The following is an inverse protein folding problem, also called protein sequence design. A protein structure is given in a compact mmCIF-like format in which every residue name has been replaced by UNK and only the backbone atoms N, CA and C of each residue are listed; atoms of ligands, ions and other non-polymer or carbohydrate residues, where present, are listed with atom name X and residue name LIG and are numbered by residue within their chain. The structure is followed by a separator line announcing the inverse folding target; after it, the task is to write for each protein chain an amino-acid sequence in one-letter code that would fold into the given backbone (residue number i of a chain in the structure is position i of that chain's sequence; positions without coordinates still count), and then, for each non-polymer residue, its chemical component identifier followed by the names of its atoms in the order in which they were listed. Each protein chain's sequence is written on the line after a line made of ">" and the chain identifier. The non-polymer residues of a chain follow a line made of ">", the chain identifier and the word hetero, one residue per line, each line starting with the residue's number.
data_IF_330128544880
#
_entry.id   IF_330128544880
#
_cell.length_a   1.000
_cell.length_b   1.000
_cell.length_c   1.000
_cell.angle_alpha   90.00
_cell.angle_beta   90.00
_cell.angle_gamma   90.00
#
_symmetry.space_group_name_H-M   'P 1'
#
loop_
_entity.id
_entity.type
_entity.pdbx_description
1 polymer ?
#
# COMPACT_ATOMS: atom_id res chain seq x y z
N UNK A 1 24.57 -19.22 27.28
CA UNK A 1 24.01 -17.89 27.23
C UNK A 1 24.23 -17.60 25.53
N UNK A 2 22.83 -17.25 25.23
CA UNK A 2 23.10 -16.60 23.48
C UNK A 2 23.82 -15.51 23.91
N UNK A 3 25.04 -15.62 22.57
CA UNK A 3 25.26 -14.31 22.57
C UNK A 3 24.66 -12.98 22.65
N UNK A 4 24.95 -12.40 23.57
CA UNK A 4 24.17 -11.13 23.77
C UNK A 4 24.19 -10.23 22.00
N UNK A 5 22.89 -10.07 21.62
CA UNK A 5 22.92 -9.17 20.29
C UNK A 5 23.61 -7.70 20.47
N UNK A 6 25.03 -7.19 20.11
CA UNK A 6 25.41 -6.32 20.36
C UNK A 6 24.90 -4.89 19.81
N UNK A 7 24.31 -5.01 18.46
CA UNK A 7 24.28 -4.28 17.27
C UNK A 7 22.61 -4.07 16.65
N UNK A 8 22.38 -3.04 16.66
CA UNK A 8 21.31 -3.20 15.34
C UNK A 8 21.69 -2.59 14.23
N UNK A 9 21.74 -3.11 13.15
CA UNK A 9 21.81 -2.85 11.88
C UNK A 9 19.80 -1.69 11.48
N UNK A 10 20.52 -0.85 10.73
CA UNK A 10 19.31 -0.05 10.59
C UNK A 10 19.74 0.75 9.03
N UNK A 11 18.87 0.78 7.80
CA UNK A 11 18.63 1.80 7.24
C UNK A 11 17.91 3.31 7.03
N UNK A 12 19.30 4.31 7.20
CA UNK A 12 18.66 5.71 7.50
C UNK A 12 18.26 6.26 5.94
N UNK A 13 17.90 7.65 5.92
CA UNK A 13 18.00 7.94 4.71
C UNK A 13 19.30 9.21 4.82
N UNK A 14 19.93 8.91 4.03
CA UNK A 14 21.41 9.52 3.86
C UNK A 14 20.91 10.96 3.13
N UNK A 15 20.79 11.53 2.30
CA UNK A 15 20.25 12.31 1.82
C UNK A 15 18.57 11.85 1.17
N UNK A 16 17.99 13.60 0.49
CA UNK A 16 17.14 13.58 -0.31
C UNK A 16 16.81 13.17 -1.66
N UNK A 17 15.92 12.42 -2.44
CA UNK A 17 16.18 12.23 -3.69
C UNK A 17 15.57 13.08 -4.80
N UNK A 18 16.44 13.33 -5.81
CA UNK A 18 15.35 14.55 -7.07
C UNK A 18 15.51 13.81 -7.73
N UNK A 19 13.76 13.12 -7.81
CA UNK A 19 13.73 12.79 -8.78
C UNK A 19 13.22 11.10 -8.04
N UNK A 20 13.40 9.81 -9.19
CA UNK A 20 13.47 8.72 -8.69
C UNK A 20 14.88 8.44 -7.30
N UNK A 21 14.49 7.51 -6.10
CA UNK A 21 15.31 7.79 -5.47
C UNK A 21 16.78 6.57 -5.88
N UNK A 22 18.10 6.88 -5.73
CA UNK A 22 19.02 5.91 -5.67
C UNK A 22 19.84 5.07 -4.60
N UNK A 23 20.26 4.49 -4.81
CA UNK A 23 20.98 3.63 -3.78
C UNK A 23 21.89 4.51 -2.60
N UNK A 24 22.52 5.71 -3.34
CA UNK A 24 22.99 6.68 -2.45
C UNK A 24 22.31 7.44 -1.46
N UNK A 25 20.61 7.59 -1.76
CA UNK A 25 20.20 8.09 -1.39
C UNK A 25 20.09 7.21 0.65
N UNK A 26 20.42 6.18 0.60
CA UNK A 26 20.32 5.36 1.53
C UNK A 26 21.51 5.15 2.17
N UNK A 27 21.65 4.71 3.75
CA UNK A 27 22.88 4.17 4.23
C UNK A 27 22.68 2.80 5.00
N UNK A 28 23.63 1.87 5.55
CA UNK A 28 23.08 0.94 6.24
C UNK A 28 24.28 1.42 7.07
N UNK A 29 23.53 1.27 8.15
CA UNK A 29 24.91 1.83 9.71
C UNK A 29 24.17 0.53 10.67
N UNK A 30 24.99 0.46 12.01
CA UNK A 30 25.02 -0.06 13.23
C UNK A 30 25.55 0.52 14.21
N UNK A 31 24.46 0.44 14.98
CA UNK A 31 24.69 0.97 15.95
C UNK A 31 24.58 0.06 17.35
N UNK A 32 24.76 0.13 18.55
CA UNK A 32 24.36 -0.64 19.53
C UNK A 32 23.49 -0.47 20.34
N UNK A 33 23.00 -1.74 20.23
CA UNK A 33 21.70 -1.79 21.28
C UNK A 33 21.49 -1.38 22.76
N UNK A 34 20.66 0.21 22.94
CA UNK A 34 21.20 0.78 24.69
C UNK A 34 20.10 -0.80 25.52
N UNK A 35 20.68 -0.58 26.72
CA UNK A 35 19.65 -1.13 27.78
C UNK A 35 18.05 -1.30 27.52
N UNK A 36 17.37 -2.15 28.03
CA UNK A 36 15.88 -1.96 28.41
C UNK A 36 15.72 -0.93 29.58
N UNK A 37 14.94 0.26 29.20
CA UNK A 37 14.03 0.42 30.17
C UNK A 37 12.79 -0.30 31.16
N UNK A 38 12.39 -0.04 31.89
CA UNK A 38 10.91 -0.50 32.52
C UNK A 38 9.76 -0.04 31.67
N UNK A 39 9.06 -0.92 31.62
CA UNK A 39 7.84 -0.79 30.23
C UNK A 39 8.32 -0.79 28.88
N UNK A 40 9.22 -1.52 28.32
CA UNK A 40 9.86 -0.87 27.35
C UNK A 40 10.34 -2.62 26.49
N UNK A 41 10.35 -3.08 25.24
CA UNK A 41 10.64 -4.42 24.79
C UNK A 41 11.40 -3.74 23.58
N UNK A 42 12.53 -5.22 23.70
CA UNK A 42 13.26 -5.55 22.39
C UNK A 42 12.68 -6.48 21.00
N UNK A 43 12.66 -5.67 20.33
CA UNK A 43 12.01 -6.36 18.90
C UNK A 43 13.31 -6.56 17.86
N UNK A 44 13.25 -8.02 17.53
CA UNK A 44 13.73 -8.03 16.82
C UNK A 44 12.65 -8.09 14.97
N UNK A 45 12.91 -7.64 14.23
CA UNK A 45 12.34 -7.52 12.83
C UNK A 45 12.26 -9.08 12.27
N UNK A 46 11.27 -9.59 11.55
CA UNK A 46 11.53 -10.66 11.06
C UNK A 46 10.43 -10.25 9.73
N UNK A 47 9.65 -9.50 9.45
CA UNK A 47 9.64 -8.64 8.02
C UNK A 47 9.29 -7.09 7.86
N UNK A 48 9.62 -6.74 6.78
CA UNK A 48 9.38 -5.61 6.66
C UNK A 48 9.27 -5.11 5.23
N UNK A 49 7.44 -4.46 5.92
CA UNK A 49 6.55 -3.87 4.55
C UNK A 49 7.76 -2.86 3.75
N UNK A 50 7.71 -2.52 2.26
CA UNK A 50 8.24 -1.79 1.23
C UNK A 50 6.80 -1.28 0.91
N UNK A 51 6.48 0.41 0.83
CA UNK A 51 5.29 0.63 0.19
C UNK A 51 5.69 2.06 -0.31
N UNK A 52 5.13 2.08 -1.52
CA UNK A 52 5.40 3.40 -2.16
C UNK A 52 5.72 4.57 -1.53
N UNK A 53 4.26 5.25 -0.25
CA UNK A 53 3.96 5.97 -0.08
C UNK A 53 5.51 6.38 1.01
N UNK A 54 6.65 5.67 1.46
CA UNK A 54 7.69 5.69 2.22
C UNK A 54 8.66 6.59 0.91
N UNK A 55 8.63 7.01 -0.10
CA UNK A 55 9.03 7.98 -0.81
C UNK A 55 8.42 9.58 -0.37
N UNK A 56 7.29 9.38 -0.36
CA UNK A 56 6.49 10.73 0.10
C UNK A 56 7.27 11.74 1.01
N UNK A 57 8.02 10.32 2.11
CA UNK A 57 8.77 10.39 3.58
C UNK A 57 10.24 11.11 3.45
N UNK A 58 10.94 10.09 2.02
CA UNK A 58 11.77 10.99 1.77
C UNK A 58 12.23 12.62 1.23
N UNK A 59 10.68 13.34 1.06
CA UNK A 59 10.77 14.72 0.55
C UNK A 59 10.20 15.58 2.20
N UNK A 60 10.89 16.68 1.93
CA UNK A 60 10.59 17.94 3.42
C UNK A 60 9.34 18.92 2.62
N UNK A 61 8.85 18.20 1.12
CA UNK A 61 7.45 19.37 0.54
C UNK A 61 6.32 18.60 1.98
N UNK A 62 5.46 19.59 1.70
CA UNK A 62 4.30 19.45 2.90
C UNK A 62 2.86 18.31 2.39
N UNK A 63 2.94 17.32 3.09
CA UNK A 63 2.36 16.04 3.45
C UNK A 63 2.04 15.66 4.79
N UNK A 64 0.87 14.59 4.40
CA UNK A 64 -0.13 14.47 5.34
C UNK A 64 0.76 13.92 6.62
N UNK A 65 1.93 13.78 6.75
CA UNK A 65 2.53 13.07 7.70
C UNK A 65 4.68 13.96 7.49
N UNK A 66 5.21 13.99 8.96
CA UNK A 66 6.27 14.69 8.65
C UNK A 66 7.34 13.92 7.99
N UNK A 67 8.57 14.35 7.24
CA UNK A 67 9.52 13.76 6.88
C UNK A 67 10.16 12.53 7.26
N UNK A 68 11.05 11.82 6.76
CA UNK A 68 12.00 11.36 7.73
C UNK A 68 13.34 12.41 7.46
N UNK A 69 13.68 12.80 8.81
CA UNK A 69 14.91 13.82 8.49
C UNK A 69 16.79 12.87 8.17
N UNK A 70 17.51 13.23 7.45
CA UNK A 70 18.40 12.83 7.25
C UNK A 70 19.44 12.48 8.57
N UNK A 71 19.96 10.72 8.07
CA UNK A 71 20.35 10.21 9.29
C UNK A 71 19.16 9.34 10.07
N UNK A 72 18.06 9.70 9.85
CA UNK A 72 17.48 9.01 10.79
C UNK A 72 17.02 7.89 9.72
N UNK A 73 16.18 6.74 10.75
CA UNK A 73 15.45 5.59 10.19
C UNK A 73 14.80 5.29 9.11
N UNK A 74 14.44 4.56 7.67
CA UNK A 74 13.55 5.10 6.76
C UNK A 74 12.21 4.34 7.53
N UNK A 75 11.44 4.87 7.43
CA UNK A 75 10.01 4.40 7.98
C UNK A 75 9.31 3.40 7.50
N UNK A 76 8.73 2.62 8.26
CA UNK A 76 7.95 1.19 7.33
C UNK A 76 7.86 0.67 8.68
N UNK A 77 5.94 -0.52 8.31
CA UNK A 77 5.82 -1.40 8.97
C UNK A 77 6.40 -2.57 9.65
N UNK A 78 6.63 -3.45 10.23
CA UNK A 78 7.40 -4.59 10.00
C UNK A 78 6.79 -5.20 11.51
N UNK A 79 6.64 -6.47 11.29
CA UNK A 79 6.24 -7.54 11.97
C UNK A 79 7.61 -8.29 12.83
N UNK A 80 7.82 -7.98 14.13
CA UNK A 80 8.54 -8.29 14.99
C UNK A 80 8.27 -9.38 16.21
N UNK A 81 9.42 -9.77 16.15
CA UNK A 81 9.60 -10.62 16.87
C UNK A 81 9.91 -9.91 19.01
N UNK A 82 9.09 -10.25 19.88
CA UNK A 82 9.74 -9.74 21.24
C UNK A 82 11.09 -10.48 21.69
N UNK A 83 12.22 -9.88 21.51
CA UNK A 83 12.93 -11.21 22.40
C UNK A 83 13.69 -10.70 23.91
N UNK A 84 13.39 -9.74 23.99
CA UNK A 84 13.39 -9.41 25.63
C UNK A 84 11.68 -8.12 25.76
N UNK A 85 11.85 -8.49 27.22
CA UNK A 85 10.36 -7.27 27.94
C UNK A 85 10.79 -7.35 29.26
N UNK A 86 10.68 -5.96 29.22
CA UNK A 86 10.53 -5.16 30.66
C UNK A 86 8.81 -4.63 30.72
N UNK A 87 7.89 -5.08 29.40
CA UNK A 87 6.86 -4.40 29.28
C UNK A 87 5.35 -5.68 29.79
N UNK A 88 4.64 -5.20 30.58
CA UNK A 88 4.01 -6.47 31.02
C UNK A 88 2.72 -7.02 30.16
N UNK A 89 2.58 -5.76 29.06
CA UNK A 89 1.72 -6.63 28.23
C UNK A 89 2.44 -7.34 26.91
N UNK A 90 3.49 -7.86 26.80
CA UNK A 90 4.05 -8.04 26.09
C UNK A 90 5.49 -9.46 26.51
N UNK A 91 5.44 -10.24 25.88
CA UNK A 91 6.34 -11.59 26.27
C UNK A 91 7.57 -12.05 25.27
N UNK A 92 8.40 -12.52 25.66
CA UNK A 92 9.52 -13.14 24.91
C UNK A 92 8.95 -14.22 23.87
N UNK A 93 8.79 -13.84 22.57
CA UNK A 93 8.66 -14.75 22.03
C UNK A 93 7.50 -14.32 21.37
N UNK A 94 6.25 -13.44 21.64
CA UNK A 94 5.54 -12.64 21.09
C UNK A 94 6.04 -12.02 19.57
N UNK A 95 4.52 -12.67 19.02
CA UNK A 95 4.46 -11.70 17.32
C UNK A 95 4.03 -10.70 17.13
N UNK A 96 4.44 -9.73 16.93
CA UNK A 96 3.77 -7.92 17.12
C UNK A 96 4.16 -7.55 15.81
N UNK A 97 2.97 -6.34 15.11
CA UNK A 97 2.94 -5.77 14.41
C UNK A 97 3.07 -4.11 14.62
N UNK A 98 3.79 -3.18 13.91
CA UNK A 98 3.93 -1.66 14.32
C UNK A 98 4.96 -1.05 13.17
N UNK A 99 5.28 0.23 13.34
CA UNK A 99 5.78 1.07 12.37
C UNK A 99 7.28 1.18 12.87
N UNK A 100 7.88 0.05 13.07
CA UNK A 100 9.61 0.11 13.37
C UNK A 100 10.35 0.40 12.92
N UNK A 101 10.09 0.86 11.37
CA UNK A 101 11.07 1.10 10.46
C UNK A 101 12.46 0.09 9.99
N UNK A 102 12.93 0.75 8.89
CA UNK A 102 13.91 -0.28 7.95
C UNK A 102 14.88 -0.71 9.25
N UNK A 103 15.52 -1.43 10.14
CA UNK A 103 16.14 -2.20 11.15
C UNK A 103 16.40 -3.39 11.28
N UNK A 104 16.67 -4.18 11.90
CA UNK A 104 16.95 -5.51 12.06
C UNK A 104 16.51 -5.55 13.71
N UNK A 105 16.73 -4.40 14.50
CA UNK A 105 16.00 -4.29 16.60
C UNK A 105 15.29 -3.15 16.41
N UNK A 106 14.40 -2.82 17.33
CA UNK A 106 14.16 -1.48 17.59
C UNK A 106 13.52 -1.94 18.94
N UNK A 107 13.49 -0.48 19.87
CA UNK A 107 12.92 -0.66 21.39
C UNK A 107 11.94 -0.14 21.12
N UNK A 108 10.50 -0.67 21.55
CA UNK A 108 9.05 0.05 22.10
C UNK A 108 8.59 -0.04 23.16
N UNK A 109 7.89 1.20 23.26
CA UNK A 109 6.91 0.90 25.05
C UNK A 109 6.10 1.10 24.51
N UNK A 110 5.78 -0.17 23.59
CA UNK A 110 4.48 -0.98 23.14
C UNK A 110 3.17 -0.12 23.54
N UNK A 111 3.25 0.97 22.64
CA UNK A 111 2.24 2.03 22.23
C UNK A 111 1.91 1.92 21.05
N UNK A 112 2.50 1.42 20.16
CA UNK A 112 2.60 1.46 18.66
C UNK A 112 3.15 0.39 17.89
N UNK A 113 3.44 -0.90 18.96
CA UNK A 113 3.04 -2.24 18.31
C UNK A 113 1.83 -2.93 18.44
N UNK A 114 1.08 -3.92 18.06
CA UNK A 114 0.42 -4.78 18.52
C UNK A 114 0.37 -5.99 18.01
N UNK A 115 -0.16 -7.34 18.85
CA UNK A 115 0.11 -8.58 18.44
C UNK A 115 -0.44 -9.05 17.19
N UNK A 116 0.04 -9.68 16.36
CA UNK A 116 -0.09 -10.05 15.24
C UNK A 116 -1.06 -11.31 15.67
N UNK A 117 -2.42 -10.89 15.09
CA UNK A 117 -3.46 -11.84 14.99
C UNK A 117 -3.23 -13.56 15.04
N UNK A 118 -3.13 -14.47 15.86
CA UNK A 118 -2.95 -16.28 15.96
C UNK A 118 -3.54 -16.73 14.75
N UNK A 119 -3.01 -17.91 14.25
CA UNK A 119 -3.46 -18.62 13.13
C UNK A 119 -3.37 -18.07 12.12
N UNK A 120 -2.53 -17.47 11.58
CA UNK A 120 -2.19 -16.79 10.43
C UNK A 120 -1.21 -17.69 9.81
N UNK A 121 -1.51 -18.09 8.52
CA UNK A 121 -0.43 -19.18 7.70
C UNK A 121 1.26 -18.77 7.59
N UNK A 122 1.31 -17.43 7.56
CA UNK A 122 2.27 -15.76 7.46
C UNK A 122 2.23 -15.19 8.55
N UNK A 123 2.83 -14.77 9.29
CA UNK A 123 2.65 -13.37 10.46
C UNK A 123 3.12 -12.07 8.84
N UNK A 124 3.99 -12.36 7.91
CA UNK A 124 3.68 -11.25 6.89
C UNK A 124 2.47 -10.69 6.26
N UNK A 125 1.69 -11.73 6.75
CA UNK A 125 0.40 -11.23 6.22
C UNK A 125 -0.14 -10.27 7.00
N UNK A 126 -0.01 -9.99 7.80
CA UNK A 126 -0.62 -8.56 8.93
C UNK A 126 -0.06 -7.30 8.17
N UNK A 127 1.40 -7.52 7.52
CA UNK A 127 1.83 -5.83 6.88
C UNK A 127 1.01 -6.34 5.45
N UNK A 128 0.41 -7.15 4.95
CA UNK A 128 -0.30 -7.39 3.16
C UNK A 128 -1.30 -7.07 3.68
N UNK A 129 -2.11 -8.11 3.08
CA UNK A 129 -3.49 -8.11 2.55
C UNK A 129 -4.75 -8.04 4.32
N UNK A 130 -4.24 -8.49 5.36
CA UNK A 130 -4.91 -8.08 6.65
C UNK A 130 -3.68 -7.17 7.22
N UNK A 131 -3.37 -6.55 6.76
CA UNK A 131 -2.46 -5.15 7.56
C UNK A 131 -2.86 -3.80 6.14
N UNK A 132 -2.21 -3.01 6.80
CA UNK A 132 -2.16 -1.80 5.76
C UNK A 132 -3.23 -1.52 4.43
N UNK A 133 -2.06 -2.46 2.98
CA UNK A 133 -2.67 -2.58 1.92
C UNK A 133 -4.31 -2.70 1.64
N UNK A 134 -4.13 -4.05 2.24
CA UNK A 134 -5.73 -4.93 2.76
C UNK A 134 -6.77 -4.24 3.17
N UNK A 135 -6.47 -3.27 4.05
CA UNK A 135 -7.79 -1.98 4.68
C UNK A 135 -7.94 -0.85 4.25
N UNK A 136 -6.66 -0.58 3.54
CA UNK A 136 -6.77 0.60 2.14
C UNK A 136 -7.65 0.33 1.46
N UNK A 137 -7.96 -0.75 0.66
CA UNK A 137 -8.49 -1.66 -0.57
C UNK A 137 -9.83 -1.75 0.23
N UNK A 138 -10.18 -2.18 1.35
CA UNK A 138 -11.40 -2.41 2.00
C UNK A 138 -12.22 -1.38 2.19
N UNK A 139 -11.23 -0.30 2.97
CA UNK A 139 -12.14 1.21 3.47
C UNK A 139 -12.23 1.91 2.30
N UNK A 140 -11.43 2.35 1.60
CA UNK A 140 -11.78 3.27 0.35
C UNK A 140 -12.94 2.76 -0.34
N UNK A 141 -13.24 1.48 -1.10
CA UNK A 141 -14.07 0.57 -1.54
C UNK A 141 -14.87 0.79 -0.71
N UNK A 142 -15.24 0.43 -0.12
CA UNK A 142 -16.80 0.01 1.19
C UNK A 142 -17.38 1.50 1.37
N UNK A 143 -16.61 2.88 1.93
CA UNK A 143 -17.24 3.78 2.72
C UNK A 143 -16.64 4.96 1.51
N UNK A 144 -15.78 4.97 0.81
CA UNK A 144 -15.70 5.89 -0.63
C UNK A 144 -16.58 5.18 -1.95
N UNK A 145 -15.75 4.08 -2.23
CA UNK A 145 -16.70 3.44 -3.41
C UNK A 145 -18.17 2.96 -3.80
N UNK A 146 -18.60 2.67 -2.47
CA UNK A 146 -19.89 2.18 -1.98
C UNK A 146 -20.38 1.07 -2.99
N UNK A 147 -19.54 0.26 -3.46
CA UNK A 147 -19.92 -1.06 -4.25
C UNK A 147 -21.32 -1.64 -4.51
N UNK A 148 -22.29 -1.40 -5.46
CA UNK A 148 -23.63 -2.15 -5.59
C UNK A 148 -23.19 -3.33 -6.80
N UNK A 149 -24.13 -4.26 -6.22
CA UNK A 149 -24.19 -5.25 -7.26
C UNK A 149 -24.52 -4.81 -9.02
N UNK A 150 -23.95 -5.15 -9.76
CA UNK A 150 -24.03 -4.65 -11.42
C UNK A 150 -23.42 -3.74 -11.46
N UNK A 151 -22.62 -3.34 -10.84
CA UNK A 151 -21.80 -1.75 -11.70
C UNK A 151 -20.70 -2.48 -11.50
N UNK A 152 -19.89 -1.26 -12.49
CA UNK A 152 -18.69 -1.72 -13.31
C UNK A 152 -17.17 -0.53 -12.31
N UNK A 153 -16.22 -1.51 -11.99
CA UNK A 153 -15.82 -0.99 -11.32
C UNK A 153 -13.69 -0.60 -12.26
N UNK A 154 -13.13 -0.07 -12.21
CA UNK A 154 -12.18 0.15 -12.78
C UNK A 154 -10.87 0.03 -11.40
N UNK A 155 -9.61 -0.33 -11.90
CA UNK A 155 -8.94 -0.32 -10.63
C UNK A 155 -7.51 0.08 -11.40
N UNK A 156 -6.92 0.80 -10.82
CA UNK A 156 -5.13 1.10 -10.80
C UNK A 156 -4.28 0.39 -10.42
N UNK A 157 -3.18 -0.03 -11.20
CA UNK A 157 -2.55 -1.11 -10.33
C UNK A 157 -3.10 -2.62 -9.97
N UNK A 158 -3.90 -2.94 -10.93
CA UNK A 158 -4.64 -4.56 -10.46
C UNK A 158 -3.74 -5.22 -9.64
N UNK A 159 -2.45 -5.23 -10.09
CA UNK A 159 -1.95 -6.29 -9.29
C UNK A 159 -1.13 -5.97 -8.64
N UNK A 160 -0.90 -4.91 -7.98
CA UNK A 160 -0.56 -4.40 -6.91
C UNK A 160 -0.96 -5.07 -5.49
N UNK A 161 -0.45 -4.81 -3.98
CA UNK A 161 -1.08 -5.18 -2.95
C UNK A 161 -2.73 -4.43 -2.55
N UNK A 162 -2.64 -3.17 -3.00
CA UNK A 162 -4.74 -2.39 -2.68
C UNK A 162 -5.03 -2.70 -4.21
N UNK A 163 -4.85 -2.94 -5.33
CA UNK A 163 -5.28 -2.94 -6.55
C UNK A 163 -6.07 -4.47 -6.65
N UNK A 164 -5.23 -5.89 -6.43
CA UNK A 164 -5.79 -6.66 -6.09
C UNK A 164 -6.55 -6.82 -5.38
N UNK A 165 -6.52 -6.77 -4.13
CA UNK A 165 -7.82 -6.77 -3.37
C UNK A 165 -9.03 -6.09 -3.20
N UNK A 166 -8.64 -4.96 -3.51
CA UNK A 166 -9.82 -4.17 -4.25
C UNK A 166 -10.72 -4.77 -5.09
N UNK A 167 -10.25 -5.47 -6.74
CA UNK A 167 -10.77 -5.94 -7.81
C UNK A 167 -11.24 -7.39 -6.75
N UNK A 168 -11.19 -8.20 -5.87
CA UNK A 168 -11.39 -9.34 -5.77
C UNK A 168 -12.40 -9.31 -4.88
N UNK A 169 -12.29 -8.08 -3.74
CA UNK A 169 -13.87 -7.42 -2.90
C UNK A 169 -14.72 -6.86 -3.54
N UNK A 170 -14.61 -6.32 -4.90
CA UNK A 170 -15.68 -6.00 -5.63
C UNK A 170 -16.22 -6.81 -6.18
N UNK A 171 -15.36 -7.97 -7.25
CA UNK A 171 -16.01 -9.62 -7.19
C UNK A 171 -17.26 -10.13 -6.50
N UNK A 172 -16.19 -10.34 -5.31
CA UNK A 172 -17.85 -10.69 -3.71
C UNK A 172 -19.01 -9.78 -3.94
N UNK A 173 -18.48 -8.31 -4.24
CA UNK A 173 -19.93 -7.77 -4.06
C UNK A 173 -20.45 -7.75 -5.44
N UNK A 174 -20.08 -8.53 -6.05
CA UNK A 174 -21.01 -8.69 -7.58
C UNK A 174 -20.79 -7.36 -8.61
N UNK A 175 -19.53 -6.76 -8.69
CA UNK A 175 -19.32 -6.11 -9.30
C UNK A 175 -19.09 -6.34 -10.70
N UNK A 176 -18.66 -6.10 -11.76
CA UNK A 176 -18.02 -6.33 -13.16
C UNK A 176 -16.57 -5.65 -12.61
N UNK A 177 -15.35 -6.17 -12.88
CA UNK A 177 -14.62 -5.17 -12.38
C UNK A 177 -12.82 -5.59 -13.81
N UNK A 178 -12.54 -4.32 -14.00
CA UNK A 178 -11.64 -4.09 -15.36
C UNK A 178 -10.49 -3.60 -14.14
N UNK A 179 -9.24 -4.57 -14.74
CA UNK A 179 -8.25 -3.99 -14.01
C UNK A 179 -7.09 -3.34 -14.90
N UNK A 180 -6.29 -2.40 -14.22
CA UNK A 180 -4.87 -1.83 -15.25
C UNK A 180 -3.71 -1.90 -14.39
N UNK A 181 -2.89 -2.43 -15.52
CA UNK A 181 -1.42 -3.17 -14.59
C UNK A 181 -0.63 -2.74 -15.93
N UNK A 182 0.51 -3.01 -15.59
CA UNK A 182 1.87 -3.19 -16.81
C UNK A 182 2.45 -4.12 -17.57
N UNK A 183 1.95 -4.71 -18.26
CA UNK A 183 2.49 -5.54 -19.08
C UNK A 183 1.15 -6.99 -18.71
N UNK A 184 1.85 -7.82 -20.50
CA UNK A 184 0.23 -8.81 -20.54
C UNK A 184 1.10 -9.75 -18.97
N UNK A 185 2.12 -10.33 -18.58
CA UNK A 185 2.20 -11.09 -17.66
C UNK A 185 0.72 -10.81 -16.23
N UNK A 186 1.28 -9.53 -16.05
CA UNK A 186 0.69 -8.78 -14.78
C UNK A 186 -0.62 -9.26 -15.03
N UNK A 187 -1.49 -8.73 -16.44
CA UNK A 187 -2.93 -8.50 -17.02
C UNK A 187 -3.34 -9.93 -16.68
N UNK A 188 -2.29 -10.98 -17.13
CA UNK A 188 -3.17 -12.48 -17.25
C UNK A 188 -3.04 -12.84 -16.26
N UNK A 189 -2.11 -12.86 -14.73
CA UNK A 189 -2.22 -12.80 -13.39
C UNK A 189 -3.77 -12.16 -13.00
N UNK A 190 -3.96 -11.41 -13.30
CA UNK A 190 -5.36 -10.28 -12.35
C UNK A 190 -6.39 -10.97 -12.91
N UNK A 191 -6.48 -11.11 -14.63
CA UNK A 191 -7.59 -12.06 -14.93
C UNK A 191 -7.54 -14.10 -14.38
N UNK A 192 -6.57 -14.46 -14.84
CA UNK A 192 -6.68 -15.94 -14.50
C UNK A 192 -6.73 -16.45 -12.88
N UNK A 193 -5.77 -15.69 -12.11
CA UNK A 193 -5.93 -16.58 -11.14
C UNK A 193 -6.85 -14.78 -9.94
N UNK A 194 -6.51 -13.60 -10.00
CA UNK A 194 -7.50 -13.23 -9.36
C UNK A 194 -8.93 -13.08 -9.64
N UNK A 195 -9.46 -13.48 -11.01
CA UNK A 195 -10.71 -13.57 -11.27
C UNK A 195 -11.38 -12.49 -11.77
N UNK A 196 -10.62 -11.11 -12.07
CA UNK A 196 -11.23 -9.95 -12.74
C UNK A 196 -11.93 -10.18 -14.17
N UNK A 197 -13.13 -9.65 -14.54
CA UNK A 197 -13.31 -9.75 -15.79
C UNK A 197 -12.58 -9.70 -17.18
N UNK A 198 -11.67 -8.88 -17.16
CA UNK A 198 -10.53 -7.89 -18.00
C UNK A 198 -9.54 -7.39 -17.44
N UNK A 199 -8.26 -7.49 -17.80
CA UNK A 199 -6.99 -6.06 -17.65
C UNK A 199 -6.75 -6.06 -18.90
N UNK A 200 -6.25 -4.67 -18.60
CA UNK A 200 -5.88 -3.87 -19.60
C UNK A 200 -4.77 -3.32 -19.67
N UNK A 201 -3.57 -3.37 -20.70
CA UNK A 201 -2.39 -3.04 -20.72
C UNK A 201 -1.94 -1.44 -20.41
N UNK A 202 -1.66 -0.63 -19.68
CA UNK A 202 -1.34 0.38 -19.90
C UNK A 202 -0.26 1.24 -20.41
N UNK A 203 0.46 -0.34 -20.85
CA UNK A 203 1.62 0.21 -21.70
C UNK A 203 1.19 0.27 -23.31
N UNK A 204 0.00 -0.40 -23.59
CA UNK A 204 -0.35 -0.59 -25.23
C UNK A 204 -0.80 0.86 -25.59
N UNK A 205 -0.53 0.93 -26.89
CA UNK A 205 -0.47 2.18 -27.42
C UNK A 205 -1.94 2.53 -27.81
N UNK A 206 -2.52 1.56 -27.75
CA UNK A 206 -4.42 1.45 -27.60
C UNK A 206 -4.98 1.71 -26.46
N UNK A 207 -4.47 1.84 -25.57
CA UNK A 207 -4.67 1.58 -23.84
C UNK A 207 -5.92 2.35 -23.39
N UNK A 208 -6.29 3.57 -24.14
CA UNK A 208 -7.48 4.02 -24.02
C UNK A 208 -8.59 3.81 -24.61
N UNK A 209 -8.54 3.47 -25.48
CA UNK A 209 -9.70 2.32 -26.76
C UNK A 209 -9.86 1.11 -25.96
N UNK A 210 -8.55 0.50 -25.75
CA UNK A 210 -9.22 -1.03 -25.15
C UNK A 210 -10.12 -1.00 -23.90
N UNK A 211 -9.52 0.21 -22.70
CA UNK A 211 -10.19 0.34 -21.47
C UNK A 211 -11.43 0.77 -21.81
N UNK A 212 -11.72 1.51 -23.08
CA UNK A 212 -13.20 1.51 -23.38
C UNK A 212 -14.29 0.75 -23.72
N UNK A 213 -13.76 -0.02 -24.18
CA UNK A 213 -13.94 -1.47 -24.63
C UNK A 213 -14.11 -2.49 -23.99
N UNK A 214 -13.31 -2.51 -22.80
CA UNK A 214 -13.67 -3.14 -21.53
C UNK A 214 -14.78 -2.82 -20.85
N UNK A 215 -14.99 -1.27 -20.89
CA UNK A 215 -16.23 -1.09 -19.56
C UNK A 215 -17.53 -0.20 -21.14
N UNK A 216 -18.39 -1.10 -21.50
CA UNK A 216 -19.35 -0.77 -22.72
C UNK A 216 -20.26 0.30 -21.64
N UNK A 217 -20.23 -0.29 -20.78
CA UNK A 217 -21.67 0.69 -20.22
C UNK A 217 -21.21 1.42 -18.94
N UNK A 218 -19.84 2.14 -19.13
CA UNK A 218 -18.85 3.26 -18.57
C UNK A 218 -18.61 2.61 -16.91
N UNK A 219 -17.90 3.76 -16.01
CA UNK A 219 -17.20 3.26 -14.83
C UNK A 219 -18.02 4.10 -13.98
N UNK A 220 -18.60 2.92 -12.66
CA UNK A 220 -19.38 3.56 -12.15
C UNK A 220 -18.12 3.58 -10.69
N UNK A 221 -17.52 3.05 -10.38
CA UNK A 221 -16.36 3.48 -9.02
C UNK A 221 -15.03 3.00 -10.00
N UNK A 222 -14.28 4.23 -9.71
CA UNK A 222 -12.43 4.11 -10.06
C UNK A 222 -12.17 4.17 -9.03
N UNK A 223 -11.17 3.20 -8.79
CA UNK A 223 -10.10 3.07 -7.57
C UNK A 223 -8.72 2.97 -7.99
N UNK A 224 -8.52 4.33 -7.53
CA UNK A 224 -7.45 5.75 -7.98
C UNK A 224 -6.20 5.07 -6.95
N UNK A 225 -4.96 4.46 -7.32
CA UNK A 225 -3.84 4.38 -6.96
C UNK A 225 -2.49 4.96 -7.84
N UNK A 226 -2.42 5.56 -9.12
CA UNK A 226 -1.45 5.64 -9.93
C UNK A 226 -1.21 7.30 -10.51
N UNK A 227 -2.89 7.75 -11.07
CA UNK A 227 -3.09 8.81 -11.74
C UNK A 227 -2.60 9.09 -13.30
N UNK A 228 -2.03 10.15 -13.70
CA UNK A 228 -1.42 10.55 -15.12
C UNK A 228 -2.63 10.13 -16.15
N UNK A 229 -1.96 9.50 -16.89
CA UNK A 229 -2.48 9.07 -18.32
C UNK A 229 -3.72 7.73 -17.91
N UNK A 230 -3.07 6.97 -16.81
CA UNK A 230 -4.89 6.19 -16.46
C UNK A 230 -5.59 6.95 -15.86
N UNK A 231 -5.67 8.03 -15.35
CA UNK A 231 -7.07 9.04 -15.24
C UNK A 231 -7.21 9.61 -15.88
N UNK A 232 -6.59 10.08 -17.01
CA UNK A 232 -7.08 10.36 -18.03
C UNK A 232 -7.91 9.76 -18.91
N UNK A 233 -7.92 8.62 -19.39
CA UNK A 233 -8.67 7.39 -20.20
C UNK A 233 -9.66 7.17 -19.49
N UNK A 234 -9.76 7.21 -17.59
CA UNK A 234 -10.42 6.80 -17.11
C UNK A 234 -11.78 7.65 -17.21
N UNK A 235 -11.29 9.65 -17.25
CA UNK A 235 -12.23 10.20 -16.96
C UNK A 235 -13.42 10.19 -17.95
N UNK A 236 -13.93 10.39 -19.03
CA UNK A 236 -14.25 10.37 -20.52
C UNK A 236 -15.41 9.39 -20.06
N UNK A 237 -15.00 7.81 -19.54
CA UNK A 237 -16.08 6.62 -19.33
C UNK A 237 -16.78 6.40 -17.82
N UNK A 238 -16.36 8.14 -17.10
CA UNK A 238 -17.36 7.86 -15.77
C UNK A 238 -18.77 7.82 -16.17
N UNK A 239 -19.35 7.30 -15.16
CA UNK A 239 -20.96 7.40 -14.93
C UNK A 239 -21.22 8.61 -14.26
N UNK A 240 -22.40 9.02 -14.69
CA UNK A 240 -23.00 9.68 -13.82
C UNK A 240 -23.41 9.19 -12.40
N UNK A 241 -22.65 10.36 -11.12
CA UNK A 241 -23.03 9.68 -9.95
C UNK A 241 -21.56 8.73 -9.60
N UNK A 242 -20.25 8.47 -10.47
CA UNK A 242 -19.27 7.76 -10.56
C UNK A 242 -18.49 8.03 -9.54
N UNK A 243 -17.83 7.07 -8.02
CA UNK A 243 -16.85 7.36 -7.06
C UNK A 243 -15.78 6.90 -7.43
N UNK A 244 -14.94 7.98 -6.93
CA UNK A 244 -13.22 7.92 -6.79
C UNK A 244 -12.61 8.21 -5.86
N UNK A 245 -12.22 6.86 -5.13
CA UNK A 245 -11.63 6.37 -4.20
C UNK A 245 -9.99 6.58 -4.23
N UNK A 246 -9.50 8.33 -4.00
CA UNK A 246 -8.29 8.42 -4.23
C UNK A 246 -7.27 7.91 -3.19
N UNK A 247 -6.56 6.81 -3.62
CA UNK A 247 -5.51 6.32 -2.32
C UNK A 247 -4.33 6.21 -2.75
N UNK A 248 -3.66 6.55 -3.82
CA UNK A 248 -2.57 7.52 -4.15
C UNK A 248 -2.42 7.51 -6.17
N UNK A 249 -1.35 8.16 -6.46
CA UNK A 249 -0.86 8.83 -7.00
C UNK A 249 0.96 8.30 -7.48
N UNK A 250 0.70 7.05 -7.50
CA UNK A 250 2.58 6.48 -7.19
C UNK A 250 3.04 6.74 -8.99
N UNK A 251 2.29 7.39 -9.94
CA UNK A 251 2.66 8.11 -11.53
C UNK A 251 3.99 9.31 -11.12
N UNK A 252 3.14 9.76 -10.47
CA UNK A 252 4.17 11.37 -9.73
C UNK A 252 5.34 11.40 -8.22
N UNK A 253 4.94 10.36 -8.21
CA UNK A 253 5.82 10.06 -6.71
C UNK A 253 7.34 10.71 -6.94
N UNK A 254 7.68 10.19 -7.66
CA UNK A 254 9.10 10.86 -8.68
C UNK A 254 9.21 11.65 -9.51
N UNK A 255 8.12 12.25 -9.47
CA UNK A 255 7.82 14.06 -10.27
C UNK A 255 8.83 14.45 -9.19
N UNK A 256 9.41 15.83 -9.96
CA UNK A 256 10.27 16.80 -9.14
C UNK A 256 9.66 18.29 -10.19
N UNK A 257 9.10 17.89 -11.23
CA UNK A 257 8.54 19.12 -12.04
C UNK A 257 6.91 19.15 -12.24
N UNK A 258 6.12 19.94 -12.33
CA UNK A 258 5.02 19.74 -12.96
C UNK A 258 4.74 19.12 -14.30
N UNK A 259 3.57 17.78 -14.32
CA UNK A 259 3.44 17.34 -15.87
C UNK A 259 3.16 18.42 -16.76
N UNK A 260 4.22 17.76 -17.91
CA UNK A 260 4.17 18.07 -19.27
C UNK A 260 2.95 18.04 -20.59
N UNK A 261 2.08 19.09 -20.62
CA UNK A 261 1.32 18.61 -21.84
C UNK A 261 0.11 18.88 -21.41
N UNK A 262 -1.10 19.27 -21.86
CA UNK A 262 -2.75 20.31 -22.10
C UNK A 262 -2.92 19.95 -20.47
N UNK A 263 -3.67 21.13 -19.91
CA UNK A 263 -4.12 21.18 -18.77
C UNK A 263 -5.46 20.43 -18.97
N UNK A 264 -5.53 19.35 -17.52
CA UNK A 264 -6.47 18.31 -17.56
C UNK A 264 -7.88 18.98 -16.76
N UNK A 265 -7.28 20.29 -16.18
CA UNK A 265 -8.21 20.63 -14.87
C UNK A 265 -9.49 20.95 -15.40
N UNK A 266 -9.74 21.61 -16.22
CA UNK A 266 -10.95 22.03 -16.91
C UNK A 266 -12.08 21.12 -17.32
N UNK A 267 -11.45 19.69 -18.00
CA UNK A 267 -12.14 18.64 -18.24
C UNK A 267 -12.50 17.86 -16.81
N UNK A 268 -11.72 17.67 -16.39
CA UNK A 268 -11.80 17.36 -15.00
C UNK A 268 -12.92 18.33 -14.01
N UNK A 269 -12.86 19.38 -14.09
CA UNK A 269 -13.91 20.43 -13.50
C UNK A 269 -15.35 19.91 -14.08
N UNK A 270 -15.38 19.86 -15.17
CA UNK A 270 -16.83 19.96 -16.01
C UNK A 270 -17.20 18.53 -15.99
N UNK A 271 -16.53 17.70 -15.82
CA UNK A 271 -16.84 16.18 -15.62
C UNK A 271 -17.37 15.73 -14.22
N UNK A 272 -16.61 16.89 -13.24
CA UNK A 272 -17.10 16.65 -11.85
C UNK A 272 -18.46 17.34 -12.31
N UNK A 273 -18.87 18.36 -12.15
CA UNK A 273 -19.95 19.29 -12.25
C UNK A 273 -21.21 18.07 -12.95
N UNK A 274 -20.83 18.18 -14.52
CA UNK A 274 -21.82 17.43 -15.70
C UNK A 274 -22.49 16.07 -14.84
N UNK A 275 -21.69 15.24 -14.74
CA UNK A 275 -22.10 13.80 -14.01
C UNK A 275 -21.60 13.44 -12.69
N UNK A 276 -21.62 14.51 -11.70
CA UNK A 276 -21.56 14.84 -10.44
C UNK A 276 -21.11 13.78 -10.00
N UNK A 277 -19.19 13.02 -10.53
CA UNK A 277 -18.66 12.81 -9.19
C UNK A 277 -18.00 13.17 -8.46
N UNK A 278 -17.84 12.26 -7.63
CA UNK A 278 -17.44 12.17 -5.72
C UNK A 278 -15.76 11.68 -6.26
N UNK A 279 -15.17 12.28 -6.14
CA UNK A 279 -13.46 12.25 -5.95
C UNK A 279 -13.45 12.49 -4.37
N UNK A 280 -12.65 11.64 -3.03
CA UNK A 280 -11.96 11.42 -2.06
C UNK A 280 -10.86 11.14 -1.60
N UNK A 281 -10.23 11.69 -1.06
CA UNK A 281 -8.97 11.02 -0.42
C UNK A 281 -9.33 10.87 0.37
N UNK A 282 -8.58 10.20 0.54
CA UNK A 282 -8.07 9.36 2.65
C UNK A 282 -7.05 8.83 2.73
N UNK A 283 -6.28 8.73 4.32
CA UNK A 283 -5.28 8.34 4.77
C UNK A 283 -6.00 7.38 5.27
N UNK A 284 -5.60 6.24 5.40
CA UNK A 284 -6.12 4.84 6.13
C UNK A 284 -6.23 4.73 7.61
N UNK A 285 -4.90 5.34 8.40
CA UNK A 285 -4.68 5.00 9.78
C UNK A 285 -5.36 6.23 10.42
N UNK A 286 -5.56 7.75 9.76
CA UNK A 286 -6.00 8.85 10.03
C UNK A 286 -7.64 8.58 10.18
N UNK A 287 -8.23 8.10 8.96
CA UNK A 287 -10.00 8.04 8.80
C UNK A 287 -10.50 6.99 9.05
N UNK A 288 -9.33 5.69 9.40
CA UNK A 288 -10.34 4.58 9.72
C UNK A 288 -9.62 3.80 10.74
N UNK A 289 -8.54 4.11 11.55
CA UNK A 289 -7.67 3.27 12.58
C UNK A 289 -8.23 2.67 13.61
N UNK A 290 -9.63 3.42 13.65
CA UNK A 290 -10.09 2.57 14.90
C UNK A 290 -11.26 1.75 14.24
N UNK A 291 -11.40 1.47 12.96
CA UNK A 291 -12.14 0.86 12.46
C UNK A 291 -11.58 -0.64 11.81
N UNK A 292 -10.12 -1.26 12.11
CA UNK A 292 -9.63 -2.60 11.75
C UNK A 292 -10.03 -3.33 12.42
N UNK A 293 -10.51 -3.64 13.66
CA UNK A 293 -11.31 -5.06 13.84
C UNK A 293 -11.90 -4.99 12.78
N UNK A 294 -12.92 -4.15 12.44
CA UNK A 294 -14.23 -4.50 11.43
C UNK A 294 -13.67 -4.81 10.10
N UNK A 295 -12.10 -4.34 9.50
CA UNK A 295 -11.74 -4.87 8.42
C UNK A 295 -11.01 -6.28 8.33
N UNK A 296 -10.48 -6.60 9.70
CA UNK A 296 -10.03 -7.75 10.34
C UNK A 296 -11.01 -9.04 10.01
N UNK A 297 -12.50 -8.59 10.97
CA UNK A 297 -13.62 -9.65 10.92
C UNK A 297 -14.37 -9.70 9.74
N UNK A 298 -14.27 -9.02 8.34
CA UNK A 298 -14.96 -8.86 7.57
C UNK A 298 -13.53 -10.14 6.35
N UNK A 299 -12.42 -9.52 6.21
CA UNK A 299 -11.17 -9.97 5.40
C UNK A 299 -10.69 -11.24 5.78
N UNK A 300 -10.55 -11.58 7.03
CA UNK A 300 -9.63 -12.85 7.42
C UNK A 300 -10.63 -13.92 6.94
N UNK A 301 -11.76 -13.93 6.98
CA UNK A 301 -12.81 -15.46 6.62
C UNK A 301 -12.49 -15.34 5.02
N UNK A 302 -12.58 -14.20 4.04
CA UNK A 302 -12.29 -14.25 2.77
C UNK A 302 -10.55 -14.90 2.50
N UNK A 303 -10.18 -14.28 2.78
CA UNK A 303 -8.37 -14.52 2.95
C UNK A 303 -8.70 -16.10 3.00
N UNK A 304 -9.03 -16.74 4.35
CA UNK A 304 -8.77 -18.08 4.97
C UNK A 304 -9.55 -19.44 3.94
N UNK A 305 -10.70 -18.70 3.53
CA UNK A 305 -11.28 -19.83 2.45
C UNK A 305 -10.87 -19.19 1.16
N UNK A 306 -9.92 -18.72 0.65
CA UNK A 306 -9.13 -18.40 -0.60
C UNK A 306 -10.30 -17.93 -1.90
N UNK A 307 -11.03 -16.73 -1.10
CA UNK A 307 -11.63 -16.22 -1.73
C UNK A 307 -10.99 -14.50 -2.64
N UNK A 308 -10.23 -14.35 -1.49
CA UNK A 308 -9.41 -13.06 -1.48
C UNK A 308 -7.88 -13.82 -1.85
N UNK A 309 -7.59 -13.88 -2.59
CA UNK A 309 -6.11 -14.88 -2.76
C UNK A 309 -4.69 -13.29 -3.00
N UNK A 310 -4.00 -12.95 -2.46
CA UNK A 310 -2.56 -12.43 -2.53
C UNK A 310 -1.43 -13.37 -2.61
N UNK A 311 0.32 -12.29 -2.84
CA UNK A 311 0.98 -12.70 -3.51
C UNK A 311 1.70 -12.04 -2.82
N UNK A 312 3.31 -12.53 -2.21
CA UNK A 312 4.09 -11.25 -1.36
C UNK A 312 5.62 -12.14 -2.42
N UNK A 313 6.10 -10.99 -2.92
CA UNK A 313 7.56 -10.93 -2.99
C UNK A 313 8.07 -10.63 -1.99
N UNK A 314 9.31 -11.63 -1.66
CA UNK A 314 10.37 -11.48 -0.48
C UNK A 314 11.28 -11.78 -1.16
N UNK A 315 12.05 -10.38 -0.50
CA UNK A 315 13.75 -10.13 -0.66
C UNK A 315 14.43 -10.69 0.56
N UNK A 316 15.12 -11.32 0.59
CA UNK A 316 16.29 -11.83 2.14
C UNK A 316 17.32 -10.64 2.21
N UNK A 317 17.29 -10.35 3.19
CA UNK A 317 18.20 -9.33 4.26
C UNK A 317 17.66 -7.61 4.02
N UNK A 318 18.31 -7.04 4.82
CA UNK A 318 17.54 -5.79 5.23
C UNK A 318 18.36 -4.82 4.52
N UNK A 319 19.72 -5.24 3.94
CA UNK A 319 20.69 -4.29 3.12
C UNK A 319 19.99 -4.09 1.64
N UNK A 320 19.46 -5.34 1.31
CA UNK A 320 18.66 -5.35 -0.37
C UNK A 320 17.54 -4.58 0.03
N UNK A 321 16.48 -3.98 1.25
CA UNK A 321 16.10 -3.18 1.28
C UNK A 321 15.60 -1.80 -0.05
N UNK A 322 17.06 -0.90 -0.08
CA UNK A 322 16.92 0.00 -0.61
C UNK A 322 16.75 -0.26 -2.21
N UNK A 323 17.41 -1.40 -2.53
CA UNK A 323 16.83 -1.69 -4.17
C UNK A 323 15.67 -2.22 -4.47
N UNK A 324 15.09 -3.00 -3.36
CA UNK A 324 13.88 -3.50 -3.83
C UNK A 324 12.76 -2.76 -3.96
N UNK A 325 13.16 -1.58 -2.94
CA UNK A 325 12.06 -0.32 -2.46
C UNK A 325 12.33 0.24 -3.98
N UNK A 326 13.33 0.74 -4.61
CA UNK A 326 13.88 1.55 -6.05
C UNK A 326 12.99 0.79 -7.10
N UNK A 327 12.98 -0.67 -6.96
CA UNK A 327 12.85 -1.52 -8.05
C UNK A 327 10.64 -1.64 -7.95
N UNK A 328 10.02 -1.10 -6.73
CA UNK A 328 9.02 -0.83 -6.65
C UNK A 328 8.19 0.37 -6.78
N UNK A 329 9.01 1.37 -7.18
CA UNK A 329 8.59 2.51 -7.75
C UNK A 329 8.55 2.98 -9.43
#
# INVERSE_FOLDING_TARGET
>A
MPEALTFNQRIVLASRPTGAPTPENFRLERQALPDLADGQVLLKTLYLSLDPYMRGRMSDAPSYAAPVEIGEVMTGGAVSRVEHSLNPRFHAGDLVVGATGWQSHSISDGRNIMPVPSGLPSPSMALGVLGMPGMTAYMGLMDIGQPKAGETLVVAAASGAVGSVVGQVAKIKGLRVVGVAGGEKKCRYVVDELGFDACIDHKSARFAEELANACPDGIDIYYENVGGKVFDAVLPLLNPKARIPLCGLIASYNAHEAPTGPDQLPLLQRTVLTKRVRIQGFIVFDDYGDRQPEFVSAMAPWVRDGKVKFREDVVDGLENAPEAFIGLL
#
